data_IF_598598976982
#
_entry.id   IF_598598976982
#
_cell.length_a   1.000
_cell.length_b   1.000
_cell.length_c   1.000
_cell.angle_alpha   90.00
_cell.angle_beta   90.00
_cell.angle_gamma   90.00
#
_symmetry.space_group_name_H-M   'P 1'
#
loop_
_entity.id
_entity.type
_entity.pdbx_description
1 polymer ?
#
# COMPACT_ATOMS: atom_id res chain seq x y z
N UNK A 1 -9.60 20.28 -3.37
CA UNK A 1 -9.03 19.54 -2.57
C UNK A 1 -7.44 19.79 -1.92
N UNK A 2 -6.87 20.26 -0.84
CA UNK A 2 -5.56 20.35 -0.65
C UNK A 2 -4.48 19.34 -0.70
N UNK A 3 -3.48 19.93 -0.78
CA UNK A 3 -2.13 19.23 -0.82
C UNK A 3 -2.22 18.31 0.82
N UNK A 4 -2.45 18.60 1.64
CA UNK A 4 -2.47 17.99 2.86
C UNK A 4 -3.71 16.30 2.94
N UNK A 5 -4.56 16.77 1.77
CA UNK A 5 -5.57 15.62 1.67
C UNK A 5 -4.54 14.66 1.21
N UNK A 6 -3.80 14.71 -0.52
CA UNK A 6 -3.21 14.04 -0.84
C UNK A 6 -2.33 13.28 -0.30
N UNK A 7 -1.21 13.62 1.01
CA UNK A 7 -0.47 13.24 1.51
C UNK A 7 -1.19 12.24 2.67
N UNK A 8 -2.34 12.90 3.08
CA UNK A 8 -3.49 11.90 3.81
C UNK A 8 -3.72 10.24 3.48
N UNK A 9 -4.29 10.81 2.18
CA UNK A 9 -4.74 9.26 1.35
C UNK A 9 -3.30 8.59 0.98
N UNK A 10 -2.01 9.32 0.82
CA UNK A 10 -0.94 8.45 0.02
C UNK A 10 -0.81 7.46 1.46
N UNK A 11 -0.25 8.28 2.43
CA UNK A 11 -0.60 7.42 3.56
C UNK A 11 -1.17 6.18 4.16
N UNK A 12 -2.48 6.46 4.01
CA UNK A 12 -3.48 5.19 3.76
C UNK A 12 -3.03 4.27 3.22
N UNK A 13 -2.85 4.82 2.10
CA UNK A 13 -2.41 3.64 0.53
C UNK A 13 -1.35 2.93 1.07
N UNK A 14 -0.64 3.80 1.82
CA UNK A 14 0.78 2.84 1.67
C UNK A 14 0.53 1.98 3.42
N UNK A 15 -0.17 2.39 4.50
CA UNK A 15 -0.71 1.62 5.32
C UNK A 15 -1.47 0.32 4.94
N UNK A 16 -2.30 0.38 3.96
CA UNK A 16 -2.99 -1.11 3.41
C UNK A 16 -2.32 -1.85 2.75
N UNK A 17 -1.41 -1.10 2.28
CA UNK A 17 -0.58 -2.19 1.43
C UNK A 17 0.88 -3.13 2.37
N UNK A 18 1.05 -2.12 3.44
CA UNK A 18 1.58 -3.13 4.40
C UNK A 18 0.92 -4.06 5.11
N UNK A 19 -0.24 -3.45 5.25
CA UNK A 19 -1.69 -4.97 5.62
C UNK A 19 -1.73 -5.80 5.10
N UNK A 20 -1.58 -5.79 3.03
CA UNK A 20 -1.84 -6.54 2.43
C UNK A 20 -0.07 -7.45 2.54
N UNK A 21 0.92 -7.00 3.05
CA UNK A 21 2.38 -7.72 3.02
C UNK A 21 1.99 -8.84 4.43
N UNK A 22 1.35 -8.26 5.65
CA UNK A 22 1.40 -9.30 7.09
C UNK A 22 0.36 -9.91 6.15
N UNK A 23 -0.99 -9.96 5.87
CA UNK A 23 -1.71 -11.13 5.53
C UNK A 23 -1.18 -11.96 4.53
N UNK A 24 -0.08 -11.66 3.77
CA UNK A 24 0.26 -12.50 2.87
C UNK A 24 1.72 -13.21 3.80
N UNK A 25 2.06 -12.99 4.78
CA UNK A 25 3.16 -13.57 5.49
C UNK A 25 2.15 -14.75 6.66
N UNK A 26 1.05 -13.72 6.94
CA UNK A 26 0.09 -15.12 7.40
C UNK A 26 -0.96 -15.74 7.03
N UNK A 27 -0.36 -15.83 6.30
CA UNK A 27 -1.39 -16.89 4.87
C UNK A 27 -3.20 -16.15 5.01
N UNK A 28 -2.97 -15.31 5.55
CA UNK A 28 -4.89 -14.91 5.61
C UNK A 28 -5.47 -14.04 4.53
N UNK A 29 -5.44 -14.56 3.76
CA UNK A 29 -6.19 -14.54 2.06
C UNK A 29 -7.24 -13.52 2.09
N UNK A 30 -8.54 -13.50 3.15
CA UNK A 30 -9.56 -12.89 3.11
C UNK A 30 -8.89 -11.63 3.65
N UNK A 31 -8.20 -11.23 4.40
CA UNK A 31 -7.30 -9.83 5.15
C UNK A 31 -6.58 -9.42 4.02
N UNK A 32 -6.33 -10.03 3.03
CA UNK A 32 -5.32 -9.75 2.22
C UNK A 32 -6.15 -8.50 0.79
N UNK A 33 -7.30 -9.70 0.93
CA UNK A 33 -8.39 -9.24 -0.61
C UNK A 33 -8.86 -7.82 0.07
N UNK A 34 -9.10 -7.95 1.40
CA UNK A 34 -10.24 -6.96 1.76
C UNK A 34 -9.08 -5.52 2.31
N UNK A 35 -7.57 -5.70 2.39
CA UNK A 35 -7.12 -4.79 2.41
C UNK A 35 -6.36 -4.21 1.18
N UNK A 36 -6.11 -5.08 -0.18
CA UNK A 36 -5.92 -4.83 -1.53
C UNK A 36 -7.45 -4.10 -1.98
N UNK A 37 -8.15 -4.50 -1.57
CA UNK A 37 -10.01 -3.38 -1.76
C UNK A 37 -9.84 -2.42 -1.26
N UNK A 38 -9.49 -1.89 0.06
CA UNK A 38 -9.31 -0.79 0.76
C UNK A 38 -7.85 0.13 -0.16
N UNK A 39 -7.07 -0.45 -0.64
CA UNK A 39 -5.89 0.39 -1.00
C UNK A 39 -6.45 0.87 -2.54
N UNK A 40 -7.12 -0.20 -3.05
CA UNK A 40 -7.71 0.60 -4.65
C UNK A 40 -8.62 1.42 -4.18
N UNK A 41 -9.62 1.42 -3.49
CA UNK A 41 -10.64 2.54 -2.84
C UNK A 41 -10.04 3.60 -2.31
N UNK A 42 -8.55 3.84 -1.56
CA UNK A 42 -7.91 4.85 -0.93
C UNK A 42 -7.64 5.40 -2.54
N UNK A 43 -6.77 4.70 -3.45
CA UNK A 43 -6.33 5.29 -4.62
C UNK A 43 -7.68 6.14 -5.47
N UNK A 44 -8.23 5.65 -5.45
CA UNK A 44 -9.37 6.17 -6.26
C UNK A 44 -9.73 7.99 -5.78
N UNK A 45 -9.22 8.50 -4.46
CA UNK A 45 -8.87 9.63 -3.83
C UNK A 45 -8.15 10.31 -3.95
N UNK A 46 -6.94 9.97 -4.98
CA UNK A 46 -5.87 10.45 -5.19
C UNK A 46 -5.85 11.02 -7.10
N UNK A 47 -6.64 10.52 -7.52
CA UNK A 47 -7.15 10.91 -8.99
C UNK A 47 -7.18 12.37 -9.44
N UNK A 48 -7.41 13.35 -8.17
CA UNK A 48 -7.08 14.61 -8.38
C UNK A 48 -6.23 15.20 -8.06
N UNK A 49 -4.70 14.17 -7.83
CA UNK A 49 -3.42 14.26 -7.77
C UNK A 49 -2.77 13.53 -8.66
N UNK A 50 -2.06 13.46 -9.92
CA UNK A 50 -2.18 12.96 -10.82
C UNK A 50 -0.74 12.34 -10.61
N UNK A 51 0.14 12.65 -9.64
CA UNK A 51 1.19 12.11 -8.91
C UNK A 51 1.25 10.92 -7.77
N UNK A 52 0.39 11.81 -7.22
CA UNK A 52 0.29 10.43 -6.29
C UNK A 52 -0.22 9.44 -6.28
N UNK A 53 -1.46 9.66 -7.13
CA UNK A 53 -2.26 8.78 -7.66
C UNK A 53 -1.44 7.60 -8.98
N UNK A 54 -0.38 8.10 -9.54
CA UNK A 54 0.92 7.31 -10.27
C UNK A 54 1.51 6.13 -9.51
N UNK A 55 1.88 7.33 -8.32
CA UNK A 55 2.81 6.41 -7.34
C UNK A 55 2.35 5.32 -6.03
N UNK A 56 1.18 5.96 -6.44
CA UNK A 56 0.23 4.93 -5.67
C UNK A 56 -0.08 3.71 -5.84
N UNK A 57 -0.63 3.98 -7.66
CA UNK A 57 -0.75 2.77 -8.11
C UNK A 57 0.55 2.02 -8.20
N UNK A 58 1.97 2.14 -8.83
CA UNK A 58 2.81 1.97 -8.74
C UNK A 58 3.16 0.76 -7.30
N UNK A 59 2.36 1.31 -6.42
CA UNK A 59 2.95 0.76 -5.14
C UNK A 59 2.35 -0.48 -5.04
N UNK A 60 0.92 -0.70 -5.62
CA UNK A 60 -0.05 -1.34 -5.40
C UNK A 60 0.60 -2.84 -6.68
N UNK A 61 0.87 -2.17 -7.98
CA UNK A 61 1.45 -2.95 -8.97
C UNK A 61 3.09 -3.58 -8.62
N UNK A 62 3.88 -3.39 -7.77
CA UNK A 62 4.75 -3.48 -6.70
C UNK A 62 4.12 -4.82 -5.90
N UNK A 63 3.63 -4.58 -4.68
CA UNK A 63 3.12 -5.74 -4.16
C UNK A 63 2.53 -7.49 -5.09
N UNK A 64 1.73 -6.61 -5.93
CA UNK A 64 1.11 -7.72 -7.00
C UNK A 64 2.73 -8.53 -7.35
N UNK A 65 3.51 -8.09 -7.70
CA UNK A 65 4.29 -8.71 -8.71
C UNK A 65 5.55 -9.25 -7.74
N UNK A 66 5.70 -8.56 -6.15
CA UNK A 66 6.77 -9.15 -4.94
C UNK A 66 5.97 -10.38 -4.68
N UNK A 67 4.92 -10.61 -4.72
CA UNK A 67 3.74 -11.53 -4.47
C UNK A 67 3.80 -12.76 -5.43
N UNK A 68 4.13 -12.27 -6.56
CA UNK A 68 3.88 -13.46 -7.96
C UNK A 68 5.46 -13.72 -8.11
N UNK A 69 6.38 -12.98 -7.70
CA UNK A 69 7.76 -13.46 -7.67
C UNK A 69 8.43 -14.31 -6.14
N UNK A 70 7.71 -14.32 -5.49
CA UNK A 70 7.90 -14.41 -3.95
C UNK A 70 8.60 -13.77 -3.25
N UNK A 71 8.77 -12.62 -3.89
CA UNK A 71 10.07 -11.34 -2.65
C UNK A 71 9.21 -10.16 -2.42
N UNK A 72 8.52 -10.77 -1.29
CA UNK A 72 7.64 -10.22 -0.57
C UNK A 72 8.30 -9.70 0.42
N UNK A 73 9.33 -10.15 0.89
CA UNK A 73 10.47 -9.43 1.79
C UNK A 73 11.46 -8.22 1.40
N UNK A 74 11.87 -8.49 0.12
CA UNK A 74 12.49 -7.11 -0.28
C UNK A 74 11.76 -6.11 -0.65
N UNK A 75 10.43 -6.04 -1.07
CA UNK A 75 9.26 -5.52 -0.95
C UNK A 75 8.61 -4.41 0.08
N UNK A 76 8.99 -5.66 1.00
CA UNK A 76 8.71 -4.64 2.41
C UNK A 76 9.75 -4.19 3.29
N UNK A 77 11.00 -4.36 2.82
CA UNK A 77 12.44 -3.63 3.05
C UNK A 77 12.15 -1.57 2.53
N UNK A 78 12.13 -2.22 1.18
CA UNK A 78 11.79 -1.04 0.64
C UNK A 78 10.47 0.02 0.53
N UNK A 79 9.49 -0.59 0.95
CA UNK A 79 7.88 0.29 1.54
C UNK A 79 8.37 0.72 2.81
N UNK A 80 9.31 0.33 4.03
CA UNK A 80 9.19 0.50 4.97
C UNK A 80 9.96 1.71 5.37
N UNK A 81 11.20 1.49 4.46
CA UNK A 81 12.42 2.66 3.99
C UNK A 81 11.56 3.86 3.65
N UNK A 82 10.32 3.83 3.21
CA UNK A 82 9.81 4.98 2.74
C UNK A 82 8.52 5.25 3.41
N UNK A 83 7.60 4.63 3.81
CA UNK A 83 6.75 4.65 4.85
C UNK A 83 7.13 3.84 6.21
N UNK A 84 7.46 4.43 7.46
CA UNK A 84 8.34 3.55 8.23
C UNK A 84 6.72 2.73 9.14
N UNK A 85 6.80 1.82 9.84
CA UNK A 85 5.62 0.96 10.21
C UNK A 85 5.29 1.74 11.52
N UNK A 86 4.03 2.40 11.23
CA UNK A 86 3.38 2.40 12.86
C UNK A 86 3.93 1.88 14.03
N UNK A 87 4.19 2.54 14.86
CA UNK A 87 4.69 1.93 16.09
C UNK A 87 3.51 0.95 16.60
N UNK A 88 3.32 0.17 16.73
CA UNK A 88 2.65 -0.59 17.95
C UNK A 88 2.91 -0.22 18.70
N UNK A 89 2.41 0.43 19.73
CA UNK A 89 2.23 0.65 21.34
C UNK A 89 2.39 -0.20 21.83
#
# INVERSE_FOLDING_TARGET
MSEASAKFYFGNLAADVARCISALELEHRDRFKDSLGRAYDTLEHLRGYPEAHEEGLLMIQGLIHAREQNNLKGFKEHLYNLVPPFPVA
#
